data_IF_649002231148
#
_entry.id   IF_649002231148
#
_cell.length_a   1.000
_cell.length_b   1.000
_cell.length_c   1.000
_cell.angle_alpha   90.00
_cell.angle_beta   90.00
_cell.angle_gamma   90.00
#
_symmetry.space_group_name_H-M   'P 1'
#
loop_
_entity.id
_entity.type
_entity.pdbx_description
1 polymer ?
#
# COMPACT_ATOMS: atom_id res chain seq x y z
N UNK A 1 -6.60 -6.62 -17.18
CA UNK A 1 -5.26 -6.17 -17.88
C UNK A 1 -5.10 -5.24 -18.88
N UNK A 2 -4.30 -4.50 -18.43
CA UNK A 2 -4.21 -2.95 -19.15
C UNK A 2 -3.30 -2.71 -20.28
N UNK A 3 -3.27 -2.83 -21.95
CA UNK A 3 -2.61 -2.71 -22.69
C UNK A 3 -1.52 -1.90 -22.40
N UNK A 4 -0.81 -1.53 -23.16
CA UNK A 4 0.62 -0.87 -22.80
C UNK A 4 1.02 0.33 -23.90
N UNK A 5 1.41 1.28 -23.75
CA UNK A 5 1.98 1.73 -24.75
C UNK A 5 3.70 1.84 -24.41
N UNK A 6 4.03 1.81 -25.82
CA UNK A 6 5.46 1.87 -25.87
C UNK A 6 6.35 2.56 -27.21
N UNK A 7 7.29 3.16 -26.84
CA UNK A 7 8.09 3.53 -28.52
C UNK A 7 8.85 2.06 -29.04
N UNK A 8 9.11 1.72 -29.86
CA UNK A 8 9.94 0.32 -30.54
C UNK A 8 10.84 1.33 -31.62
N UNK A 9 12.36 1.46 -30.94
CA UNK A 9 13.22 1.73 -31.79
C UNK A 9 14.24 0.34 -32.39
N UNK A 10 14.71 1.15 -33.35
CA UNK A 10 16.22 0.39 -33.49
C UNK A 10 17.53 0.58 -33.08
N UNK A 11 18.08 0.08 -32.14
CA UNK A 11 19.71 -0.52 -31.81
C UNK A 11 20.78 -1.01 -32.61
N UNK A 12 21.80 -0.20 -32.67
CA UNK A 12 22.75 -1.07 -33.24
C UNK A 12 23.47 -2.14 -31.86
N UNK A 13 24.84 -2.87 -32.26
CA UNK A 13 24.82 -3.64 -31.13
C UNK A 13 26.00 -3.17 -29.92
N UNK A 14 26.15 -1.20 -30.35
CA UNK A 14 26.90 -0.85 -29.33
C UNK A 14 25.45 0.26 -28.66
N UNK A 15 24.22 -0.22 -28.81
CA UNK A 15 22.58 0.28 -28.10
C UNK A 15 22.77 1.59 -28.85
N UNK A 16 23.56 2.52 -29.67
CA UNK A 16 22.95 3.24 -30.07
C UNK A 16 22.06 3.48 -31.43
N UNK A 17 20.95 4.32 -30.87
CA UNK A 17 20.01 4.38 -32.01
C UNK A 17 20.48 4.55 -33.77
N UNK A 18 19.68 3.40 -34.40
CA UNK A 18 20.27 3.21 -35.47
C UNK A 18 19.68 4.65 -36.60
N UNK A 19 20.63 5.56 -36.91
CA UNK A 19 20.12 6.80 -37.40
C UNK A 19 19.39 5.88 -39.15
N UNK A 20 18.10 7.09 -38.94
CA UNK A 20 17.33 6.85 -40.61
C UNK A 20 16.11 5.66 -39.75
N UNK A 21 16.24 5.38 -38.91
CA UNK A 21 14.76 4.29 -38.60
C UNK A 21 14.04 5.43 -37.93
N UNK A 22 12.74 4.74 -38.15
CA UNK A 22 11.65 5.66 -37.19
C UNK A 22 11.33 5.19 -36.23
N UNK A 23 11.45 5.27 -35.04
CA UNK A 23 10.60 5.17 -34.11
C UNK A 23 8.91 4.86 -34.33
N UNK A 24 8.14 3.78 -33.60
CA UNK A 24 7.06 3.85 -34.09
C UNK A 24 6.59 3.57 -32.87
N UNK A 25 5.50 4.11 -32.42
CA UNK A 25 4.75 4.50 -31.02
C UNK A 25 3.47 2.89 -31.11
N UNK A 26 3.85 2.09 -30.60
CA UNK A 26 2.81 0.74 -30.37
C UNK A 26 1.69 1.00 -29.01
N UNK A 27 0.94 1.26 -29.65
CA UNK A 27 -0.30 1.35 -28.57
C UNK A 27 -1.23 -0.10 -28.92
N UNK A 28 -0.71 -0.44 -28.11
CA UNK A 28 -1.71 -1.44 -27.78
C UNK A 28 -2.76 -1.76 -26.34
N UNK A 29 -3.39 -0.44 -26.22
CA UNK A 29 -4.46 -0.12 -25.46
C UNK A 29 -5.61 -1.03 -26.27
N UNK A 30 -5.78 -1.87 -26.24
CA UNK A 30 -7.31 -2.52 -26.64
C UNK A 30 -8.43 -2.23 -25.58
N UNK A 31 -8.91 -1.31 -26.04
CA UNK A 31 -10.40 -1.39 -25.01
C UNK A 31 -11.44 -2.49 -25.35
N UNK A 32 -12.37 -2.31 -24.25
CA UNK A 32 -12.63 -2.26 -23.08
C UNK A 32 -11.63 -2.46 -22.50
N UNK A 33 -11.28 -0.98 -21.45
CA UNK A 33 -10.80 -1.44 -20.85
C UNK A 33 -11.78 -1.79 -19.01
N UNK A 34 -11.67 -3.15 -18.44
CA UNK A 34 -12.16 -3.73 -17.03
C UNK A 34 -11.94 -2.39 -16.25
N UNK A 35 -12.98 -2.10 -15.74
CA UNK A 35 -12.93 -1.03 -14.61
C UNK A 35 -12.98 -1.80 -13.31
N UNK A 36 -12.09 -1.24 -12.27
CA UNK A 36 -12.00 -2.31 -10.85
C UNK A 36 -12.58 -1.36 -10.03
N UNK A 37 -13.31 -2.07 -9.54
CA UNK A 37 -14.68 -1.61 -8.36
C UNK A 37 -13.52 -1.84 -6.78
N UNK A 38 -13.57 -0.45 -6.07
CA UNK A 38 -12.71 -1.24 -4.94
C UNK A 38 -13.45 -0.92 -3.90
N UNK A 39 -13.44 -1.39 -2.50
CA UNK A 39 -14.17 -0.78 -1.63
C UNK A 39 -13.89 0.17 -0.85
N UNK A 40 -12.79 0.86 -1.12
CA UNK A 40 -12.46 1.97 -0.69
C UNK A 40 -13.88 3.55 -0.95
N UNK A 41 -13.94 4.01 0.42
CA UNK A 41 -15.03 4.82 0.07
C UNK A 41 -14.13 6.67 0.30
N UNK A 42 -14.74 6.85 -0.54
CA UNK A 42 -14.01 8.48 -1.01
C UNK A 42 -14.07 9.63 0.04
N UNK A 43 -14.99 9.66 0.68
CA UNK A 43 -14.81 10.59 2.02
C UNK A 43 -14.42 10.44 3.09
N UNK A 44 -14.19 8.90 3.73
CA UNK A 44 -13.87 8.15 4.47
C UNK A 44 -12.01 8.33 4.29
N UNK A 45 -11.68 8.02 2.86
CA UNK A 45 -10.54 8.02 2.35
C UNK A 45 -9.91 9.57 2.91
N UNK A 46 -10.53 10.54 2.24
CA UNK A 46 -9.84 12.03 2.34
C UNK A 46 -10.31 12.61 3.80
N UNK A 47 -11.31 12.33 4.48
CA UNK A 47 -10.94 12.53 6.07
C UNK A 47 -9.66 11.63 6.35
N UNK A 48 -9.28 10.57 6.73
CA UNK A 48 -8.57 9.31 7.32
C UNK A 48 -6.79 10.48 6.53
N UNK A 49 -6.96 10.60 5.13
CA UNK A 49 -5.88 11.31 4.87
C UNK A 49 -5.79 13.04 5.90
N UNK A 50 -6.72 13.81 5.60
CA UNK A 50 -6.98 15.29 6.58
C UNK A 50 -6.22 14.69 8.04
N UNK A 51 -6.85 13.72 8.48
CA UNK A 51 -6.46 13.65 9.98
C UNK A 51 -4.76 13.13 10.24
N UNK A 52 -4.31 12.64 8.62
CA UNK A 52 -2.96 12.37 9.00
C UNK A 52 -1.54 13.47 8.78
N UNK A 53 -2.50 14.55 8.19
CA UNK A 53 -2.03 15.34 7.33
C UNK A 53 -0.15 15.67 8.14
N UNK A 54 -0.45 16.28 9.29
CA UNK A 54 1.10 16.48 10.36
C UNK A 54 1.55 14.95 10.31
N UNK A 55 1.51 14.12 10.34
CA UNK A 55 1.98 12.87 10.56
C UNK A 55 2.85 12.86 9.27
N UNK A 56 4.74 12.86 9.47
CA UNK A 56 5.73 12.79 8.42
C UNK A 56 5.95 11.79 8.06
N UNK A 57 5.51 10.40 8.96
CA UNK A 57 5.98 9.18 8.31
C UNK A 57 4.67 7.98 9.01
N UNK A 58 3.81 6.95 8.51
CA UNK A 58 2.73 6.10 8.60
C UNK A 58 2.16 5.63 8.22
N UNK A 59 1.42 5.01 9.12
CA UNK A 59 -0.20 4.74 7.69
C UNK A 59 -1.41 4.76 8.45
N UNK A 60 -2.42 4.73 7.85
CA UNK A 60 -4.04 4.70 8.58
C UNK A 60 -5.01 3.85 7.78
N UNK A 61 -5.35 2.67 8.40
CA UNK A 61 -6.18 1.82 7.59
C UNK A 61 -7.87 1.94 8.61
N UNK A 62 -8.76 1.98 7.63
CA UNK A 62 -10.19 2.39 8.53
C UNK A 62 -11.15 1.01 7.37
N UNK A 63 -11.35 0.24 8.34
CA UNK A 63 -11.83 -1.25 8.02
C UNK A 63 -13.88 -1.44 8.32
N UNK A 64 -14.45 -1.88 7.70
CA UNK A 64 -15.98 -2.15 8.43
C UNK A 64 -15.73 -3.43 9.58
N UNK A 65 -16.08 -3.29 10.20
CA UNK A 65 -15.83 -4.45 11.40
C UNK A 65 -16.79 -5.82 10.80
N UNK A 66 -17.91 -5.11 10.13
CA UNK A 66 -19.08 -6.39 9.52
C UNK A 66 -18.39 -7.21 8.60
N UNK A 67 -17.84 -6.42 7.89
CA UNK A 67 -17.57 -6.94 6.56
C UNK A 67 -15.84 -7.33 5.98
N UNK A 68 -15.35 -6.74 6.63
CA UNK A 68 -13.95 -6.88 6.73
C UNK A 68 -13.51 -5.85 5.34
N UNK A 69 -14.41 -5.33 5.05
CA UNK A 69 -14.03 -4.18 3.66
C UNK A 69 -12.95 -2.99 4.04
N UNK A 70 -11.99 -2.75 3.34
CA UNK A 70 -11.32 -1.51 3.79
C UNK A 70 -11.69 -0.18 3.00
N UNK A 71 -12.12 0.42 3.94
CA UNK A 71 -12.73 1.76 3.47
C UNK A 71 -11.72 2.87 3.56
N UNK A 72 -10.93 3.16 4.03
CA UNK A 72 -9.59 4.28 3.33
C UNK A 72 -8.38 3.12 3.99
N UNK A 73 -7.60 3.62 2.91
CA UNK A 73 -5.57 3.26 3.14
C UNK A 73 -5.12 4.68 3.33
N UNK A 74 -3.93 4.86 4.07
CA UNK A 74 -3.44 6.16 4.11
C UNK A 74 -1.99 5.36 4.32
N UNK A 75 -1.00 5.92 3.52
CA UNK A 75 0.38 5.95 3.59
C UNK A 75 1.34 7.31 3.40
N UNK A 76 2.23 7.94 4.76
CA UNK A 76 2.80 8.76 4.03
C UNK A 76 4.34 7.98 4.69
N UNK A 77 5.45 9.75 3.75
CA UNK A 77 4.98 10.84 2.83
C UNK A 77 4.11 10.32 1.84
N UNK A 78 3.62 11.22 1.30
CA UNK A 78 2.55 11.01 -0.05
C UNK A 78 3.82 10.94 -0.93
N UNK A 79 3.41 10.85 -2.43
CA UNK A 79 4.02 11.49 -3.72
C UNK A 79 3.40 12.00 -4.67
N UNK A 80 3.86 12.64 -5.52
CA UNK A 80 3.40 13.39 -6.83
C UNK A 80 3.32 12.56 -8.24
N UNK A 81 1.87 11.50 -8.31
CA UNK A 81 2.09 10.72 -9.71
C UNK A 81 2.66 11.76 -10.61
N UNK A 82 3.17 13.24 -10.91
CA UNK A 82 3.07 14.07 -12.07
C UNK A 82 4.10 14.30 -12.04
N UNK A 83 4.89 14.13 -10.97
CA UNK A 83 6.43 14.24 -10.37
C UNK A 83 7.06 13.10 -9.82
N UNK A 84 6.64 12.07 -10.33
CA UNK A 84 7.46 11.01 -9.39
C UNK A 84 8.92 10.49 -10.01
N UNK A 85 9.71 11.39 -10.90
CA UNK A 85 10.75 11.33 -10.62
C UNK A 85 11.49 12.25 -9.30
N UNK A 86 11.12 13.23 -8.88
CA UNK A 86 11.65 13.66 -7.86
C UNK A 86 11.62 12.73 -6.48
N UNK A 87 11.10 12.06 -6.18
CA UNK A 87 10.90 11.25 -5.58
C UNK A 87 11.41 10.00 -5.21
N UNK A 88 11.99 9.26 -6.52
CA UNK A 88 12.52 8.26 -6.77
C UNK A 88 14.22 8.27 -5.88
N UNK A 89 14.97 9.02 -5.67
CA UNK A 89 15.80 8.76 -4.26
C UNK A 89 15.60 9.77 -2.99
N UNK A 90 14.13 10.25 -2.96
CA UNK A 90 14.06 9.88 -1.55
C UNK A 90 14.08 9.12 -0.45
N UNK A 91 14.78 9.69 0.82
CA UNK A 91 15.17 9.07 1.83
C UNK A 91 14.23 8.51 2.48
N UNK A 92 12.76 9.21 2.44
CA UNK A 92 11.82 8.77 3.51
C UNK A 92 10.66 7.54 2.86
N UNK A 93 11.59 6.68 1.40
CA UNK A 93 10.66 5.94 0.56
C UNK A 93 9.04 6.06 0.37
N UNK A 94 8.47 7.09 -0.26
CA UNK A 94 7.11 7.53 -0.35
C UNK A 94 6.37 6.40 -1.18
N UNK A 95 6.95 5.66 -1.82
CA UNK A 95 6.40 4.67 -3.05
C UNK A 95 6.27 3.08 -2.11
N UNK A 96 6.78 3.03 -0.73
CA UNK A 96 6.67 2.42 -0.21
C UNK A 96 5.76 2.33 0.68
N UNK A 97 4.36 1.53 0.41
CA UNK A 97 3.01 1.82 1.52
C UNK A 97 2.75 0.88 2.84
N UNK A 98 3.34 1.61 3.99
CA UNK A 98 3.30 1.29 5.49
C UNK A 98 2.73 1.03 5.70
N UNK A 99 0.99 0.76 4.95
CA UNK A 99 -0.08 0.08 5.57
C UNK A 99 0.13 -1.25 5.42
N UNK A 100 1.15 -1.95 4.34
CA UNK A 100 1.51 -3.32 4.03
C UNK A 100 2.72 -3.73 4.47
N UNK A 101 3.64 -2.89 5.51
CA UNK A 101 4.80 -3.16 6.25
C UNK A 101 4.62 -4.05 7.07
N UNK A 102 5.93 -5.02 6.89
CA UNK A 102 6.30 -5.34 8.56
C UNK A 102 7.01 -4.50 9.83
N UNK A 103 6.08 -4.44 11.01
CA UNK A 103 6.94 -3.89 11.91
C UNK A 103 6.59 -4.72 13.06
N UNK A 104 7.62 -4.12 13.95
CA UNK A 104 7.76 -4.71 15.64
C UNK A 104 6.91 -3.80 16.20
N UNK A 105 5.40 -4.57 16.27
CA UNK A 105 4.16 -3.78 16.93
C UNK A 105 4.29 -3.94 18.48
N UNK A 106 5.21 -4.70 19.73
CA UNK A 106 5.35 -4.66 20.56
C UNK A 106 3.79 -4.84 21.27
N UNK A 107 3.60 -4.42 22.00
CA UNK A 107 2.12 -4.42 23.15
C UNK A 107 0.86 -3.74 22.32
N UNK A 108 1.16 -3.58 20.97
CA UNK A 108 -0.07 -3.72 20.12
C UNK A 108 -0.54 -4.94 19.99
N UNK A 109 0.17 -6.18 19.34
CA UNK A 109 -0.09 -6.87 19.57
C UNK A 109 -1.17 -7.74 20.31
N UNK A 110 -1.04 -7.35 21.83
CA UNK A 110 -1.88 -7.71 22.69
C UNK A 110 -3.41 -7.85 22.45
N UNK A 111 -3.70 -6.80 21.43
CA UNK A 111 -5.14 -7.34 21.42
C UNK A 111 -5.44 -7.87 20.70
N UNK A 112 -4.22 -8.77 19.76
CA UNK A 112 -4.62 -10.30 18.76
C UNK A 112 -4.46 -11.25 19.52
N UNK A 113 -3.70 -11.18 20.59
CA UNK A 113 -3.50 -12.46 21.61
C UNK A 113 -4.72 -12.22 22.67
N UNK A 114 -5.67 -11.18 22.96
CA UNK A 114 -6.94 -11.48 23.33
C UNK A 114 -7.77 -11.44 22.62
N UNK A 115 -7.94 -11.33 21.27
CA UNK A 115 -8.71 -11.86 20.65
C UNK A 115 -9.06 -13.11 20.35
N UNK A 116 -7.68 -13.84 19.91
CA UNK A 116 -7.36 -15.21 19.86
C UNK A 116 -7.65 -16.39 21.60
N UNK A 117 -7.39 -16.01 22.26
CA UNK A 117 -7.76 -15.82 23.71
C UNK A 117 -9.20 -15.96 24.15
N UNK A 118 -10.03 -15.08 23.59
CA UNK A 118 -11.70 -15.34 23.62
C UNK A 118 -12.22 -16.33 23.32
N UNK A 119 -11.30 -16.62 21.30
CA UNK A 119 -11.99 -17.13 20.46
C UNK A 119 -12.07 -18.95 20.67
N UNK A 120 -10.81 -19.20 22.01
CA UNK A 120 -10.54 -20.31 22.48
C UNK A 120 -11.49 -20.18 23.50
N UNK A 121 -12.35 -19.77 23.84
CA UNK A 121 -13.40 -19.67 24.88
C UNK A 121 -12.37 -19.06 26.64
N UNK A 122 -11.42 -18.67 26.57
CA UNK A 122 -10.97 -17.65 27.89
C UNK A 122 -12.13 -16.62 28.05
N UNK A 123 -12.84 -16.65 28.63
CA UNK A 123 -13.52 -15.12 29.38
C UNK A 123 -12.98 -14.02 30.12
N UNK A 124 -13.22 -13.11 30.38
CA UNK A 124 -12.87 -12.05 31.28
C UNK A 124 -12.66 -11.83 32.63
N UNK A 125 -13.02 -13.55 33.30
CA UNK A 125 -12.51 -13.51 34.29
C UNK A 125 -11.16 -14.56 34.54
N UNK A 126 -10.36 -14.74 33.18
CA UNK A 126 -9.09 -15.64 33.26
C UNK A 126 -8.14 -14.52 33.74
N UNK A 127 -7.24 -15.38 34.89
CA UNK A 127 -6.28 -14.70 35.41
C UNK A 127 -5.15 -15.80 35.63
N UNK A 128 -4.15 -15.21 34.82
CA UNK A 128 -3.18 -16.01 35.12
C UNK A 128 -1.49 -15.57 36.35
N UNK A 129 -1.01 -16.20 37.10
CA UNK A 129 -0.46 -15.59 38.19
C UNK A 129 1.56 -16.17 37.67
N UNK A 130 1.94 -14.58 36.63
CA UNK A 130 3.09 -14.88 35.98
C UNK A 130 4.30 -14.99 37.20
N UNK A 131 4.85 -16.83 36.64
CA UNK A 131 6.26 -16.67 37.63
C UNK A 131 7.48 -16.01 37.21
N UNK A 132 7.19 -15.07 35.88
CA UNK A 132 8.76 -14.42 35.90
C UNK A 132 9.81 -15.43 34.85
N UNK A 133 9.36 -16.80 34.44
CA UNK A 133 9.81 -17.75 33.27
C UNK A 133 8.93 -18.23 33.08
N UNK A 134 8.79 -18.63 31.77
CA UNK A 134 8.24 -19.85 30.64
C UNK A 134 8.89 -21.12 30.38
N UNK A 135 7.97 -22.35 30.82
CA UNK A 135 8.31 -23.58 30.52
C UNK A 135 8.03 -23.51 29.50
#
# INVERSE_FOLDING_TARGET
MGGSVYARYFVDANRSAVEGTASQVVDQRTAPQGGVVLTLDRAIQQCAEEAMEEVPKGAAVVMDVKTGELLAMVSRPVYDLTRMEDFLEAEDSPFFNRALGAYNVGSTFKLCVAAAALEQGYGSGYSHQCGGYYQ
#
